data_IF_599876075490
#
_entry.id   IF_599876075490
#
_cell.length_a   1.000
_cell.length_b   1.000
_cell.length_c   1.000
_cell.angle_alpha   90.00
_cell.angle_beta   90.00
_cell.angle_gamma   90.00
#
_symmetry.space_group_name_H-M   'P 1'
#
loop_
_entity.id
_entity.type
_entity.pdbx_description
1 polymer ?
#
# COMPACT_ATOMS: atom_id res chain seq x y z
N UNK A 1 -7.47 -13.95 -14.85
CA UNK A 1 -6.14 -12.29 -14.67
C UNK A 1 -6.87 -11.30 -14.34
N UNK A 2 -6.40 -10.21 -13.18
CA UNK A 2 -6.90 -9.14 -12.86
C UNK A 2 -6.84 -7.99 -14.24
N UNK A 3 -7.67 -7.20 -14.49
CA UNK A 3 -7.82 -5.73 -15.46
C UNK A 3 -7.82 -4.82 -15.06
N UNK A 4 -7.31 -3.72 -15.47
CA UNK A 4 -7.65 -2.62 -14.38
C UNK A 4 -9.09 -2.19 -14.37
N UNK A 5 -9.99 -2.96 -15.29
CA UNK A 5 -11.30 -2.14 -15.85
C UNK A 5 -12.00 -3.14 -14.66
N UNK A 6 -11.23 -4.46 -13.87
CA UNK A 6 -12.06 -5.05 -12.74
C UNK A 6 -11.32 -4.35 -11.06
N UNK A 7 -10.55 -3.52 -11.50
CA UNK A 7 -9.78 -2.66 -10.40
C UNK A 7 -10.58 -1.90 -10.41
N UNK A 8 -10.76 -0.75 -11.13
CA UNK A 8 -11.75 0.75 -11.59
C UNK A 8 -13.32 0.32 -11.44
N UNK A 9 -13.30 -0.82 -11.48
CA UNK A 9 -14.96 -0.98 -11.03
C UNK A 9 -15.42 -0.92 -9.55
N UNK A 10 -14.12 -1.01 -8.52
CA UNK A 10 -14.55 -0.95 -7.28
C UNK A 10 -14.11 0.41 -6.77
N UNK A 11 -13.41 1.53 -8.03
CA UNK A 11 -12.45 2.55 -7.57
C UNK A 11 -13.71 3.74 -7.81
N UNK A 12 -13.25 4.86 -7.02
CA UNK A 12 -14.36 6.21 -7.09
C UNK A 12 -13.83 6.60 -8.80
N UNK A 13 -14.95 7.62 -8.94
CA UNK A 13 -15.53 7.78 -10.03
C UNK A 13 -14.18 8.89 -10.96
N UNK A 14 -13.88 9.69 -9.91
CA UNK A 14 -12.60 10.77 -10.23
C UNK A 14 -11.33 9.72 -10.75
N UNK A 15 -10.87 8.40 -9.86
CA UNK A 15 -9.61 7.53 -10.42
C UNK A 15 -9.89 6.96 -11.94
N UNK A 16 -11.78 6.46 -12.05
CA UNK A 16 -11.92 5.87 -13.63
C UNK A 16 -11.89 7.33 -14.22
N UNK A 17 -12.18 8.33 -14.25
CA UNK A 17 -12.03 9.33 -15.06
C UNK A 17 -10.77 10.10 -15.70
N UNK A 18 -9.73 10.06 -14.46
CA UNK A 18 -8.20 10.08 -14.90
C UNK A 18 -7.32 9.33 -15.72
N UNK A 19 -8.14 8.33 -15.87
CA UNK A 19 -7.33 6.87 -16.54
C UNK A 19 -8.03 6.37 -17.58
N UNK A 20 -9.51 7.12 -18.05
CA UNK A 20 -10.05 6.82 -19.07
C UNK A 20 -9.26 7.17 -20.34
N UNK A 21 -9.68 5.93 -21.42
CA UNK A 21 -8.79 6.39 -22.17
C UNK A 21 -6.98 6.40 -22.18
N UNK A 22 -6.87 6.13 -21.08
CA UNK A 22 -5.31 6.04 -20.74
C UNK A 22 -4.76 4.93 -20.28
N UNK A 23 -3.45 4.42 -20.54
CA UNK A 23 -3.02 3.77 -20.25
C UNK A 23 -1.99 3.77 -18.93
N UNK A 24 -2.19 3.04 -18.09
CA UNK A 24 -1.69 3.48 -16.85
C UNK A 24 -0.48 2.45 -16.29
N UNK A 25 0.68 3.50 -16.14
CA UNK A 25 1.86 3.39 -16.15
C UNK A 25 2.40 2.03 -14.99
N UNK A 26 2.30 3.08 -13.69
CA UNK A 26 2.33 2.21 -12.46
C UNK A 26 1.08 2.39 -11.22
N UNK A 27 1.21 1.76 -10.12
CA UNK A 27 0.68 1.66 -9.20
C UNK A 27 1.44 2.41 -7.66
N UNK A 28 1.24 2.98 -7.55
CA UNK A 28 1.78 3.24 -5.76
C UNK A 28 1.40 2.39 -4.40
N UNK A 29 1.61 1.42 -4.25
CA UNK A 29 0.93 0.61 -3.15
C UNK A 29 1.29 1.06 -1.40
N UNK A 30 0.55 1.40 -1.06
CA UNK A 30 0.61 2.49 0.08
C UNK A 30 0.07 1.73 1.34
N UNK A 31 0.56 2.20 2.24
CA UNK A 31 0.11 1.85 3.99
C UNK A 31 0.88 2.75 4.24
N UNK A 32 0.09 3.70 5.30
CA UNK A 32 0.28 4.11 6.73
C UNK A 32 1.09 4.03 7.43
N UNK A 33 1.84 4.49 8.23
CA UNK A 33 2.21 4.58 9.28
C UNK A 33 1.29 5.14 10.42
N UNK A 34 1.93 4.81 12.11
CA UNK A 34 1.18 5.78 12.96
C UNK A 34 1.28 7.52 12.77
N UNK A 35 2.32 7.76 12.80
CA UNK A 35 2.50 9.13 12.11
C UNK A 35 1.87 9.92 10.72
N UNK A 36 1.10 9.01 10.20
CA UNK A 36 0.20 9.25 8.93
C UNK A 36 1.25 9.50 7.60
N UNK A 37 2.43 9.19 7.67
CA UNK A 37 3.42 9.13 6.31
C UNK A 37 2.84 8.00 5.43
N UNK A 38 2.81 8.04 4.39
CA UNK A 38 2.49 7.02 3.70
C UNK A 38 4.18 6.41 3.19
N UNK A 39 3.91 5.00 3.41
CA UNK A 39 4.98 4.50 3.13
C UNK A 39 4.50 3.29 1.71
N UNK A 40 5.55 2.77 1.35
CA UNK A 40 5.03 1.55 0.27
C UNK A 40 5.62 1.52 -0.93
N UNK A 41 5.81 1.57 -2.08
CA UNK A 41 6.29 1.29 -3.13
C UNK A 41 5.77 1.53 -5.01
N UNK A 42 6.44 1.85 -5.60
CA UNK A 42 5.73 1.93 -7.13
C UNK A 42 5.92 0.85 -7.52
N UNK A 43 5.60 0.18 -8.33
CA UNK A 43 4.67 -1.12 -8.76
C UNK A 43 4.64 -1.17 -10.33
N UNK A 44 5.27 -1.79 -11.42
CA UNK A 44 4.76 -1.50 -12.60
C UNK A 44 3.19 -1.79 -12.99
N UNK A 45 2.49 -1.53 -13.80
CA UNK A 45 1.21 -1.74 -14.16
C UNK A 45 0.71 -2.98 -14.11
N UNK A 46 2.00 -3.58 -15.64
CA UNK A 46 1.56 -4.82 -15.32
C UNK A 46 2.04 -6.16 -14.46
N UNK A 47 2.80 -5.65 -13.76
CA UNK A 47 3.13 -6.12 -11.84
C UNK A 47 2.24 -6.67 -10.94
N UNK A 48 1.64 -5.26 -11.11
CA UNK A 48 0.27 -5.05 -10.34
C UNK A 48 -0.87 -6.08 -10.80
N UNK A 49 -0.90 -6.64 -11.86
CA UNK A 49 -2.14 -7.09 -12.10
C UNK A 49 -1.74 -8.68 -11.96
N UNK A 50 -0.65 -8.63 -12.43
CA UNK A 50 -0.42 -10.25 -12.18
C UNK A 50 -0.14 -10.79 -10.66
N UNK A 51 0.38 -10.23 -9.96
CA UNK A 51 0.75 -10.70 -8.24
C UNK A 51 -0.68 -9.92 -7.35
N UNK A 52 -0.89 -11.48 -6.78
CA UNK A 52 -1.69 -11.38 -5.89
C UNK A 52 -1.93 -10.31 -4.51
N UNK A 53 -0.78 -10.57 -3.95
CA UNK A 53 0.06 -9.68 -2.89
C UNK A 53 1.21 -9.05 -3.05
N UNK A 54 1.28 -8.30 -2.20
CA UNK A 54 2.76 -7.26 -2.41
C UNK A 54 3.54 -7.36 -1.22
N UNK A 55 4.58 -7.83 -0.97
CA UNK A 55 5.34 -7.61 0.41
C UNK A 55 6.07 -6.59 0.67
N UNK A 56 6.47 -5.79 1.93
CA UNK A 56 7.42 -5.03 2.58
C UNK A 56 7.58 -5.93 3.71
N UNK A 57 8.75 -5.10 4.06
CA UNK A 57 8.98 -5.27 5.67
C UNK A 57 8.29 -4.38 6.56
N UNK A 58 8.25 -5.35 8.05
CA UNK A 58 7.28 -4.48 9.33
C UNK A 58 8.18 -3.60 10.07
N UNK A 59 9.60 -3.57 9.61
CA UNK A 59 10.39 -2.47 10.02
C UNK A 59 10.04 -0.99 9.63
N UNK A 60 9.19 -1.29 8.14
CA UNK A 60 8.88 0.21 7.81
C UNK A 60 7.61 1.26 8.63
N UNK A 61 7.20 0.37 9.65
CA UNK A 61 6.35 0.76 11.11
C UNK A 61 7.22 1.53 12.31
N UNK A 62 8.39 0.84 12.40
CA UNK A 62 9.13 1.88 12.69
C UNK A 62 10.66 2.76 12.72
N UNK A 63 10.35 3.31 11.42
CA UNK A 63 10.68 4.35 10.98
C UNK A 63 10.29 5.99 11.54
N UNK A 64 11.69 6.70 11.61
CA UNK A 64 11.13 8.28 11.98
C UNK A 64 10.60 8.42 10.76
N UNK A 65 10.26 9.86 10.88
CA UNK A 65 9.68 11.12 9.99
C UNK A 65 10.60 11.12 8.77
N UNK A 66 12.15 10.88 9.32
CA UNK A 66 12.94 10.95 8.12
C UNK A 66 13.38 10.26 7.35
N UNK A 67 13.25 9.09 7.79
CA UNK A 67 13.17 7.57 7.68
C UNK A 67 14.58 6.40 8.53
N UNK A 68 14.96 7.32 9.16
CA UNK A 68 15.37 6.70 10.21
C UNK A 68 15.03 5.53 11.05
N UNK A 69 15.68 4.68 11.63
CA UNK A 69 15.34 3.83 12.36
C UNK A 69 15.25 4.08 13.82
N UNK A 70 13.87 4.15 13.95
CA UNK A 70 12.88 3.97 15.77
C UNK A 70 14.01 3.06 16.61
N UNK A 71 14.34 3.55 18.43
CA UNK A 71 14.72 2.41 18.80
C UNK A 71 14.23 0.75 18.95
N UNK A 72 13.25 0.74 18.63
CA UNK A 72 12.30 -0.70 18.34
C UNK A 72 13.62 -1.40 17.84
N UNK A 73 13.68 -0.88 16.28
CA UNK A 73 14.91 -1.47 15.71
C UNK A 73 15.91 -1.67 15.40
N UNK A 74 16.00 -0.70 16.49
CA UNK A 74 17.75 -0.62 16.35
C UNK A 74 18.28 -1.43 17.63
N UNK A 75 17.18 -2.19 18.98
CA UNK A 75 17.63 -3.17 19.81
C UNK A 75 18.20 -4.80 19.17
N UNK A 76 18.99 -4.88 20.20
CA UNK A 76 19.25 -6.39 19.84
C UNK A 76 18.20 -7.24 19.81
N UNK A 77 18.65 -8.44 18.97
CA UNK A 77 16.99 -9.35 18.81
C UNK A 77 15.82 -8.84 18.23
N UNK A 78 15.96 -7.07 17.78
CA UNK A 78 15.07 -7.23 16.58
C UNK A 78 15.02 -8.54 15.41
N UNK A 79 13.88 -8.46 14.79
CA UNK A 79 14.03 -9.78 13.83
C UNK A 79 12.80 -9.05 12.67
N UNK A 80 13.49 -8.24 11.60
CA UNK A 80 12.64 -8.27 10.58
C UNK A 80 11.48 -9.19 9.94
N UNK A 81 10.66 -8.53 9.75
CA UNK A 81 9.74 -9.62 9.06
C UNK A 81 8.63 -9.14 7.45
N UNK A 82 8.27 -9.68 6.75
CA UNK A 82 8.06 -9.76 5.20
C UNK A 82 6.56 -9.59 5.65
N UNK A 83 5.74 -8.24 5.47
CA UNK A 83 4.36 -8.29 5.98
C UNK A 83 3.91 -8.20 4.18
N UNK A 84 2.36 -9.24 4.25
CA UNK A 84 1.35 -9.17 3.31
C UNK A 84 0.81 -7.94 3.29
N UNK A 85 0.88 -7.64 2.03
CA UNK A 85 -0.21 -6.38 1.51
C UNK A 85 -1.25 -6.77 0.75
N UNK A 86 -2.77 -6.26 1.02
CA UNK A 86 -3.67 -6.52 0.15
C UNK A 86 -4.44 -5.08 -0.19
N UNK A 87 -4.41 -5.22 -1.43
CA UNK A 87 -5.25 -3.78 -2.22
C UNK A 87 -6.77 -3.65 -1.54
N UNK A 88 -6.69 -2.40 -0.65
CA UNK A 88 -8.18 -2.19 -0.67
C UNK A 88 -8.53 -0.87 -2.26
N UNK A 89 -9.04 -1.77 -3.29
CA UNK A 89 -9.66 -0.72 -4.35
C UNK A 89 -10.51 0.34 -4.29
N UNK A 90 -11.13 0.24 -3.40
CA UNK A 90 -12.16 1.59 -3.52
C UNK A 90 -11.25 2.41 -2.75
N UNK A 91 -9.90 2.64 -2.45
CA UNK A 91 -8.98 3.52 -2.08
C UNK A 91 -8.43 4.06 -3.15
N UNK A 92 -8.57 3.78 -4.56
CA UNK A 92 -7.53 4.04 -5.66
C UNK A 92 -7.74 5.47 -6.02
N UNK A 93 -6.86 6.20 -6.11
CA UNK A 93 -6.53 7.40 -6.27
C UNK A 93 -6.22 8.14 -7.30
N UNK A 94 -5.61 8.78 -7.87
CA UNK A 94 -5.38 9.61 -9.04
C UNK A 94 -3.82 9.71 -8.32
N UNK A 95 -2.82 10.00 -9.13
CA UNK A 95 -1.28 10.90 -8.35
C UNK A 95 -1.13 11.59 -9.66
N UNK A 96 -1.72 12.55 -10.08
CA UNK A 96 -0.62 13.19 -11.30
C UNK A 96 0.39 13.85 -11.27
N UNK A 97 1.05 14.26 -9.86
CA UNK A 97 2.27 14.98 -9.22
C UNK A 97 3.16 14.15 -9.97
N UNK A 98 3.39 12.60 -10.17
CA UNK A 98 4.62 12.05 -10.79
C UNK A 98 4.83 12.04 -12.42
N UNK A 99 3.99 13.14 -12.90
CA UNK A 99 4.09 12.95 -14.88
C UNK A 99 4.05 11.41 -14.91
N UNK A 100 3.74 10.76 -14.52
CA UNK A 100 3.22 9.62 -15.23
C UNK A 100 1.86 9.11 -15.20
N UNK A 101 1.16 8.43 -15.84
CA UNK A 101 -0.14 8.11 -15.27
C UNK A 101 -0.12 6.87 -14.31
N UNK A 102 -0.09 7.57 -13.22
CA UNK A 102 -0.07 6.78 -11.81
C UNK A 102 -1.40 6.60 -10.53
N UNK A 103 -1.52 5.46 -10.41
CA UNK A 103 -2.63 5.14 -9.59
C UNK A 103 -1.78 4.93 -8.10
N UNK A 104 -2.79 5.52 -7.04
CA UNK A 104 -2.44 5.28 -5.65
C UNK A 104 -3.36 4.43 -5.17
N UNK A 105 -3.04 2.83 -4.27
CA UNK A 105 -4.02 2.01 -3.55
C UNK A 105 -3.17 2.17 -2.70
N UNK A 106 -4.26 2.19 -1.54
CA UNK A 106 -4.30 2.18 0.21
C UNK A 106 -4.29 0.20 0.46
N UNK A 107 -3.16 -0.29 1.20
CA UNK A 107 -3.59 -1.89 1.64
C UNK A 107 -3.76 -1.76 2.84
N UNK A 108 -4.07 -3.05 3.49
CA UNK A 108 -4.19 -3.72 4.30
C UNK A 108 -2.62 -4.37 4.65
N UNK A 109 -2.92 -4.52 5.83
CA UNK A 109 -1.21 -5.53 6.10
C UNK A 109 -1.39 -6.27 6.83
N UNK A 110 -0.56 -7.34 6.68
CA UNK A 110 -1.35 -8.77 7.26
C UNK A 110 0.22 -9.23 7.65
N UNK A 111 0.06 -10.29 8.96
CA UNK A 111 1.62 -10.88 9.11
C UNK A 111 1.22 -12.50 7.87
N UNK A 112 2.30 -13.32 8.05
CA UNK A 112 2.31 -13.91 7.39
C UNK A 112 1.75 -15.51 7.90
N UNK A 113 0.83 -15.44 8.88
CA UNK A 113 -0.45 -16.15 9.31
C UNK A 113 -1.34 -15.82 8.64
N UNK A 114 -1.75 -14.76 8.22
CA UNK A 114 -2.95 -13.90 7.62
C UNK A 114 -3.52 -12.70 9.12
N UNK A 115 -2.68 -12.73 9.69
CA UNK A 115 -3.43 -12.08 10.99
C UNK A 115 -3.24 -10.34 10.78
N UNK A 116 -4.10 -9.59 10.66
CA UNK A 116 -3.75 -8.14 11.15
C UNK A 116 -2.36 -7.69 11.63
N UNK A 117 -1.66 -6.98 11.18
CA UNK A 117 -0.74 -6.46 11.80
C UNK A 117 -0.79 -5.47 12.86
N UNK A 118 -0.46 -5.81 13.73
CA UNK A 118 -1.41 -4.80 15.15
C UNK A 118 -0.85 -3.73 15.12
N UNK A 119 0.22 -2.90 14.74
CA UNK A 119 0.66 -1.28 14.29
C UNK A 119 0.34 -0.86 13.21
N UNK A 120 -0.57 -1.65 12.24
CA UNK A 120 -0.70 -0.72 11.50
C UNK A 120 -2.33 -0.10 11.63
N UNK A 121 -2.19 1.41 11.53
CA UNK A 121 -3.30 2.03 11.58
C UNK A 121 -4.72 1.95 10.86
N UNK A 122 -4.30 1.61 9.99
CA UNK A 122 -5.92 0.88 9.28
C UNK A 122 -6.31 -0.42 9.98
N UNK A 123 -5.86 -1.10 10.60
CA UNK A 123 -6.02 -2.09 11.48
C UNK A 123 -6.84 -1.71 13.12
N UNK A 124 -5.76 -1.13 13.30
CA UNK A 124 -6.11 -0.65 14.74
C UNK A 124 -7.59 0.21 14.43
N UNK A 125 -7.80 0.53 13.25
CA UNK A 125 -9.33 1.61 13.17
C UNK A 125 -10.76 0.69 13.01
N UNK A 126 -10.07 -0.32 12.04
CA UNK A 126 -11.02 -1.46 11.96
C UNK A 126 -11.50 -2.33 13.59
N UNK A 127 -10.55 -2.70 14.37
CA UNK A 127 -10.90 -2.82 15.48
C UNK A 127 -11.70 -1.93 16.37
N UNK A 128 -11.89 -0.84 16.53
CA UNK A 128 -12.78 0.21 16.91
C UNK A 128 -14.59 0.29 16.06
N UNK A 129 -14.63 -0.54 15.26
CA UNK A 129 -15.55 -0.20 14.68
C UNK A 129 -17.00 -1.47 14.67
#
# INVERSE_FOLDING_TARGET
MKTFSNILSKAPDAARAYVEGKKVDEVECIVSDLPGIARGKAVPAQKFLRQKTFHLPDSIFFQTITGGWGEAAGKEGFIERDMILDPDYSTTTAAPWTGDWTLQVIHDAYDRKNKPVPFAPRNLSLIHI
#
